data_IF_130580132833
#
_entry.id   IF_130580132833
#
_cell.length_a   1.000
_cell.length_b   1.000
_cell.length_c   1.000
_cell.angle_alpha   90.00
_cell.angle_beta   90.00
_cell.angle_gamma   90.00
#
_symmetry.space_group_name_H-M   'P 1'
#
loop_
_entity.id
_entity.type
_entity.pdbx_description
1 polymer ?
#
# COMPACT_ATOMS: atom_id res chain seq x y z
N UNK A 1 -39.12 6.33 24.07
CA UNK A 1 -38.67 5.41 23.42
C UNK A 1 -37.23 5.63 22.64
N UNK A 2 -36.70 4.22 22.59
CA UNK A 2 -35.68 3.99 22.11
C UNK A 2 -35.58 3.75 20.85
N UNK A 3 -35.36 3.83 19.71
CA UNK A 3 -35.34 3.40 17.92
C UNK A 3 -34.35 2.10 18.14
N UNK A 4 -34.41 1.70 17.09
CA UNK A 4 -33.47 0.07 16.83
C UNK A 4 -32.82 0.37 16.39
N UNK A 5 -31.30 0.98 16.39
CA UNK A 5 -30.33 1.29 15.41
C UNK A 5 -30.43 0.00 14.70
N UNK A 6 -31.05 0.16 13.16
CA UNK A 6 -30.66 -0.74 11.90
C UNK A 6 -28.99 -1.69 12.38
N UNK A 7 -28.84 -2.94 12.96
CA UNK A 7 -27.49 -3.39 13.14
C UNK A 7 -27.33 -3.55 11.34
N UNK A 8 -28.15 -3.16 10.94
CA UNK A 8 -27.66 -2.91 8.96
C UNK A 8 -26.38 -1.68 8.94
N UNK A 9 -27.16 -0.45 9.32
CA UNK A 9 -26.39 0.61 8.91
C UNK A 9 -24.95 0.54 9.95
N UNK A 10 -24.68 -0.43 10.51
CA UNK A 10 -23.79 -0.61 11.45
C UNK A 10 -22.50 -1.41 10.66
N UNK A 11 -22.90 -2.46 9.87
CA UNK A 11 -21.93 -3.33 9.09
C UNK A 11 -21.86 -2.71 7.92
N UNK A 12 -22.42 -1.63 7.02
CA UNK A 12 -21.99 -0.77 6.18
C UNK A 12 -20.94 0.19 6.44
N UNK A 13 -20.93 0.15 7.71
CA UNK A 13 -19.68 1.37 8.28
C UNK A 13 -18.40 0.63 8.35
N UNK A 14 -18.64 -0.72 8.88
CA UNK A 14 -17.42 -1.59 9.05
C UNK A 14 -17.02 -1.81 7.60
N UNK A 15 -17.95 -2.33 6.41
CA UNK A 15 -17.40 -2.62 5.01
C UNK A 15 -16.47 -1.73 4.58
N UNK A 16 -17.47 -0.20 4.60
CA UNK A 16 -16.36 1.59 4.21
C UNK A 16 -14.88 1.42 4.61
N UNK A 17 -14.93 0.54 6.31
CA UNK A 17 -13.36 0.76 6.67
C UNK A 17 -12.55 -0.63 6.22
N UNK A 18 -13.55 -1.32 5.59
CA UNK A 18 -12.59 -2.52 4.58
C UNK A 18 -12.23 -2.21 3.29
N UNK A 19 -12.63 -1.24 2.91
CA UNK A 19 -12.28 -0.66 1.99
C UNK A 19 -11.10 0.54 1.89
N UNK A 20 -10.52 0.71 2.78
CA UNK A 20 -9.12 1.28 2.96
C UNK A 20 -8.09 0.18 2.98
N UNK A 21 -7.97 -0.10 1.44
CA UNK A 21 -7.06 -0.69 0.80
C UNK A 21 -5.36 -0.80 1.76
N UNK A 22 -5.28 -1.64 2.29
CA UNK A 22 -4.27 -1.58 3.80
C UNK A 22 -2.42 -1.51 2.71
N UNK A 23 -1.85 -0.17 3.36
CA UNK A 23 -0.51 -0.59 2.63
C UNK A 23 0.12 -1.81 2.41
N UNK A 24 -0.22 -2.11 2.88
CA UNK A 24 0.49 -3.80 2.57
C UNK A 24 0.17 -4.95 1.29
N UNK A 25 -1.10 -4.68 1.46
CA UNK A 25 -2.08 -5.09 -0.03
C UNK A 25 -1.05 -4.48 -1.47
N UNK A 26 -1.30 -3.34 -1.35
CA UNK A 26 -0.89 -2.35 -2.13
C UNK A 26 0.64 -2.68 -2.33
N UNK A 27 1.23 -2.42 -1.66
CA UNK A 27 2.77 -2.85 -1.66
C UNK A 27 3.19 -4.18 -2.49
N UNK A 28 2.09 -5.14 -2.29
CA UNK A 28 2.21 -6.38 -2.26
C UNK A 28 2.19 -6.32 -4.00
N UNK A 29 0.87 -5.90 -4.03
CA UNK A 29 0.64 -6.02 -5.46
C UNK A 29 1.80 -4.96 -6.50
N UNK A 30 1.80 -4.21 -5.68
CA UNK A 30 3.11 -3.36 -6.69
C UNK A 30 4.21 -4.00 -6.93
N UNK A 31 5.05 -5.00 -6.07
CA UNK A 31 5.87 -5.41 -5.69
C UNK A 31 5.92 -6.93 -6.65
N UNK A 32 4.45 -7.44 -7.02
CA UNK A 32 4.42 -8.41 -8.03
C UNK A 32 3.86 -7.57 -9.49
N UNK A 33 3.66 -6.43 -9.95
CA UNK A 33 3.86 -5.92 -11.27
C UNK A 33 4.84 -5.41 -11.29
N UNK A 34 5.59 -4.98 -10.86
CA UNK A 34 7.38 -4.72 -10.62
C UNK A 34 8.28 -6.14 -11.25
N UNK A 35 7.91 -6.95 -10.46
CA UNK A 35 8.75 -8.24 -11.00
C UNK A 35 8.18 -8.55 -12.11
N UNK A 36 6.90 -8.48 -12.70
CA UNK A 36 6.26 -9.36 -13.65
C UNK A 36 7.05 -8.38 -15.10
N UNK A 37 7.01 -7.34 -14.75
CA UNK A 37 7.37 -6.12 -16.08
C UNK A 37 9.00 -6.62 -16.10
N UNK A 38 9.76 -6.69 -15.31
CA UNK A 38 10.97 -7.00 -15.10
C UNK A 38 11.41 -8.79 -14.94
N UNK A 39 10.57 -9.34 -15.19
CA UNK A 39 10.62 -11.22 -15.19
C UNK A 39 11.72 -11.44 -16.83
N UNK A 40 12.61 -11.68 -16.31
CA UNK A 40 13.79 -11.45 -17.41
C UNK A 40 15.07 -11.07 -17.47
N UNK A 41 15.18 -10.37 -16.16
CA UNK A 41 16.36 -8.83 -16.30
C UNK A 41 16.86 -9.18 -15.00
N UNK A 42 18.20 -9.04 -15.07
CA UNK A 42 19.27 -9.39 -14.16
C UNK A 42 19.03 -8.93 -13.29
N UNK A 43 19.12 -9.50 -11.77
CA UNK A 43 18.77 -8.79 -9.93
C UNK A 43 20.16 -8.03 -10.17
N UNK A 44 20.57 -7.28 -11.21
CA UNK A 44 21.42 -5.41 -11.11
C UNK A 44 20.34 -4.57 -10.93
N UNK A 45 19.27 -4.38 -11.36
CA UNK A 45 18.78 -3.40 -11.57
C UNK A 45 17.76 -3.56 -9.80
N UNK A 46 17.93 -3.92 -8.74
CA UNK A 46 17.57 -3.15 -7.67
C UNK A 46 17.17 -2.38 -7.11
N UNK A 47 18.31 -1.29 -7.94
CA UNK A 47 17.49 0.22 -7.27
C UNK A 47 16.06 0.38 -8.18
N UNK A 48 16.57 0.08 -9.23
CA UNK A 48 15.21 0.70 -10.26
C UNK A 48 14.13 -0.29 -9.94
N UNK A 49 14.13 -1.16 -9.28
CA UNK A 49 12.76 -2.58 -9.10
C UNK A 49 12.23 -1.78 -7.66
N UNK A 50 13.17 -0.66 -6.88
CA UNK A 50 12.73 -0.25 -5.35
C UNK A 50 11.89 0.84 -6.20
N UNK A 51 12.52 1.39 -6.88
CA UNK A 51 12.31 3.19 -7.82
C UNK A 51 10.87 3.02 -8.24
N UNK A 52 10.86 1.71 -8.42
CA UNK A 52 9.39 1.49 -9.41
C UNK A 52 8.51 1.12 -8.63
N UNK A 53 8.42 0.02 -7.46
CA UNK A 53 7.33 0.16 -6.24
C UNK A 53 7.42 1.51 -5.58
N UNK A 54 7.86 2.42 -5.31
CA UNK A 54 7.65 3.54 -4.39
C UNK A 54 6.81 4.71 -5.35
N UNK A 55 7.22 4.21 -6.80
CA UNK A 55 6.54 5.24 -7.59
C UNK A 55 4.80 4.48 -7.66
N UNK A 56 4.83 3.12 -8.21
CA UNK A 56 3.80 2.37 -7.99
C UNK A 56 2.97 2.76 -6.79
N UNK A 57 3.33 2.96 -5.21
CA UNK A 57 2.68 3.19 -4.06
C UNK A 57 2.37 4.91 -4.20
N UNK A 58 3.09 5.37 -4.68
CA UNK A 58 2.72 6.96 -4.67
C UNK A 58 1.52 7.09 -5.27
N UNK A 59 1.48 6.14 -6.75
CA UNK A 59 0.27 6.56 -7.85
C UNK A 59 -1.26 6.17 -7.44
N UNK A 60 -0.77 5.30 -5.93
CA UNK A 60 -1.94 4.81 -5.20
C UNK A 60 -2.13 5.57 -3.62
N UNK A 61 -1.72 6.70 -4.19
CA UNK A 61 -1.89 7.73 -3.11
C UNK A 61 -0.62 7.62 -1.82
N UNK A 62 -0.04 6.71 -1.72
CA UNK A 62 0.88 6.61 -0.57
C UNK A 62 2.06 7.43 -0.80
N UNK A 63 2.80 7.79 0.36
CA UNK A 63 3.68 8.86 0.68
C UNK A 63 4.91 7.89 1.90
N UNK A 64 6.40 7.97 1.83
CA UNK A 64 6.96 7.55 2.58
C UNK A 64 6.66 8.47 4.03
N UNK A 65 6.58 8.05 4.89
CA UNK A 65 6.29 8.46 6.59
C UNK A 65 8.26 9.12 6.64
N UNK A 66 8.09 10.34 6.86
CA UNK A 66 9.40 11.06 6.93
C UNK A 66 10.01 11.07 8.18
N UNK A 67 8.73 10.60 9.23
CA UNK A 67 9.27 10.65 10.78
C UNK A 67 9.85 9.46 11.30
N UNK A 68 10.64 8.19 10.11
CA UNK A 68 10.75 7.33 10.67
C UNK A 68 12.43 7.13 9.56
N UNK A 69 13.40 7.14 9.86
CA UNK A 69 14.68 7.76 9.36
C UNK A 69 15.47 6.25 8.52
N UNK A 70 14.31 5.25 9.38
CA UNK A 70 14.39 3.73 8.24
C UNK A 70 13.78 3.64 6.59
N UNK A 71 12.74 4.56 7.04
CA UNK A 71 11.66 4.95 5.24
C UNK A 71 12.51 5.78 4.47
N UNK A 72 13.91 5.10 4.12
CA UNK A 72 14.32 6.21 2.85
C UNK A 72 13.49 5.91 1.67
N UNK A 73 14.21 6.34 0.55
CA UNK A 73 13.80 6.45 -0.57
C UNK A 73 14.33 4.87 -0.99
N UNK A 74 12.79 4.14 -1.23
CA UNK A 74 13.28 2.78 -2.14
C UNK A 74 12.72 1.51 -0.84
N UNK A 75 12.80 2.04 0.26
CA UNK A 75 12.14 1.03 1.34
C UNK A 75 10.71 0.49 1.01
N UNK A 76 10.75 -0.84 0.25
CA UNK A 76 9.53 -1.74 0.32
C UNK A 76 9.02 -2.20 1.47
N UNK A 77 8.92 -1.39 2.91
CA UNK A 77 8.36 -1.64 3.92
C UNK A 77 6.69 -1.32 4.32
N UNK A 78 5.51 -1.90 4.40
CA UNK A 78 4.73 -1.41 4.21
C UNK A 78 3.93 -0.05 5.41
N UNK A 79 5.07 -0.37 6.55
CA UNK A 79 4.85 0.59 7.68
C UNK A 79 5.47 1.58 7.24
N UNK A 80 6.40 1.84 6.31
CA UNK A 80 6.77 2.93 5.67
C UNK A 80 6.08 3.83 4.79
N UNK A 81 4.82 3.50 4.92
CA UNK A 81 3.62 3.94 3.71
C UNK A 81 2.36 3.95 4.00
N UNK A 82 2.33 5.55 4.32
CA UNK A 82 1.14 6.22 4.77
C UNK A 82 0.22 6.95 3.99
N UNK A 83 -1.28 7.28 3.82
CA UNK A 83 -2.32 7.98 2.73
C UNK A 83 -2.42 9.28 3.56
#
# INVERSE_FOLDING_TARGET
MRRPVSIVTALCALAAGACARNPDADLWDCQFAVQKDNAGRSATDIAEREQSIAACMSERGYHLDPRYSACTTGSVTPHCYQK
#
